data_IF_898040698196
#
_entry.id   IF_898040698196
#
_cell.length_a   1.000
_cell.length_b   1.000
_cell.length_c   1.000
_cell.angle_alpha   90.00
_cell.angle_beta   90.00
_cell.angle_gamma   90.00
#
_symmetry.space_group_name_H-M   'P 1'
#
loop_
_entity.id
_entity.type
_entity.pdbx_description
1 polymer ?
#
# COMPACT_ATOMS: atom_id res chain seq x y z
N UNK A 1 -1.56 -11.06 -20.37
CA UNK A 1 -1.86 -9.35 -20.77
C UNK A 1 -2.13 -8.61 -19.78
N UNK A 2 -1.64 -7.09 -20.01
CA UNK A 2 -2.16 -6.55 -18.75
C UNK A 2 -2.76 -5.14 -18.88
N UNK A 3 -3.96 -4.88 -18.34
CA UNK A 3 -4.84 -4.22 -18.40
C UNK A 3 -4.96 -3.33 -17.48
N UNK A 4 -4.92 -2.29 -17.61
CA UNK A 4 -5.02 -0.66 -16.68
C UNK A 4 -6.11 0.14 -16.49
N UNK A 5 -6.32 0.72 -15.67
CA UNK A 5 -7.43 1.38 -15.32
C UNK A 5 -7.25 2.49 -14.43
N UNK A 6 -7.12 3.97 -14.37
CA UNK A 6 -6.92 4.94 -13.88
C UNK A 6 -8.45 5.34 -12.74
N UNK A 7 -8.30 5.30 -11.20
CA UNK A 7 -9.15 5.23 -10.49
C UNK A 7 -8.65 6.54 -10.02
N UNK A 8 -9.72 7.89 -9.89
CA UNK A 8 -9.99 8.45 -8.92
C UNK A 8 -10.32 8.95 -8.01
N UNK A 9 -9.07 8.63 -6.38
CA UNK A 9 -9.48 9.05 -5.18
C UNK A 9 -9.60 10.09 -4.70
N UNK A 10 -10.36 10.47 -3.49
CA UNK A 10 -9.62 11.78 -3.43
C UNK A 10 -7.97 11.87 -2.41
N UNK A 11 -7.67 11.43 -3.06
CA UNK A 11 -5.88 11.77 -2.99
C UNK A 11 -5.31 11.27 -4.04
N UNK A 12 -5.68 11.59 -5.36
CA UNK A 12 -5.31 11.76 -6.60
C UNK A 12 -5.38 10.66 -7.39
N UNK A 13 -5.37 10.73 -8.58
CA UNK A 13 -5.14 9.69 -9.36
C UNK A 13 -4.66 8.52 -9.24
N UNK A 14 -5.14 7.19 -8.92
CA UNK A 14 -4.24 5.70 -8.81
C UNK A 14 -4.67 4.72 -10.48
N UNK A 15 -3.42 4.62 -10.10
CA UNK A 15 -3.04 3.79 -11.55
C UNK A 15 -3.45 2.12 -10.49
N UNK A 16 -4.54 1.39 -11.84
CA UNK A 16 -4.86 -0.17 -10.82
C UNK A 16 -4.51 -1.07 -12.32
N UNK A 17 -3.33 -1.46 -12.17
CA UNK A 17 -2.99 -2.92 -13.03
C UNK A 17 -3.23 -4.21 -12.69
N UNK A 18 -4.42 -5.42 -13.86
CA UNK A 18 -3.82 -6.34 -13.44
C UNK A 18 -4.12 -7.38 -14.58
N UNK A 19 -3.63 -8.54 -14.14
CA UNK A 19 -3.19 -9.79 -15.20
C UNK A 19 -4.83 -10.64 -15.27
N UNK A 20 -4.27 -11.69 -15.55
CA UNK A 20 -5.51 -12.95 -15.74
C UNK A 20 -4.33 -14.09 -14.14
N UNK A 21 -3.60 -13.38 -13.43
CA UNK A 21 -3.07 -13.99 -12.54
C UNK A 21 -3.52 -13.10 -11.34
N UNK A 22 -3.98 -12.09 -11.37
CA UNK A 22 -4.38 -11.19 -10.35
C UNK A 22 -4.09 -9.95 -10.49
N UNK A 23 -4.45 -9.04 -9.23
CA UNK A 23 -4.06 -7.54 -9.51
C UNK A 23 -2.75 -7.36 -9.01
N UNK A 24 -2.13 -6.72 -10.07
CA UNK A 24 -0.82 -6.17 -10.37
C UNK A 24 0.42 -5.01 -9.40
N UNK A 25 -0.78 -4.25 -9.55
CA UNK A 25 -0.40 -3.19 -8.51
C UNK A 25 -1.63 -2.25 -8.95
N UNK A 26 -1.80 -1.48 -7.43
CA UNK A 26 -2.45 -0.13 -7.31
C UNK A 26 -1.30 0.74 -6.83
N UNK A 27 -1.01 1.91 -7.52
CA UNK A 27 -0.12 2.53 -7.13
C UNK A 27 -0.79 4.30 -6.92
N UNK A 28 -0.75 5.18 -6.04
CA UNK A 28 -0.84 6.54 -6.69
C UNK A 28 -0.07 7.16 -7.48
N UNK A 29 -0.45 7.97 -8.48
CA UNK A 29 0.34 8.94 -9.27
C UNK A 29 1.31 9.61 -8.73
N UNK A 30 2.87 9.50 -9.36
CA UNK A 30 3.99 9.94 -8.69
C UNK A 30 4.63 9.24 -7.58
N UNK A 31 4.22 7.76 -7.66
CA UNK A 31 4.88 6.97 -6.54
C UNK A 31 6.43 6.93 -6.29
N UNK A 32 7.22 6.77 -5.31
CA UNK A 32 8.46 6.38 -5.82
C UNK A 32 8.63 5.38 -7.00
N UNK A 33 8.48 4.57 -6.72
CA UNK A 33 8.63 2.75 -7.62
C UNK A 33 6.83 3.02 -8.55
N UNK A 34 6.25 3.93 -8.91
CA UNK A 34 5.24 3.82 -9.97
C UNK A 34 5.52 2.87 -10.89
N UNK A 35 4.23 1.90 -11.07
CA UNK A 35 4.70 1.49 -12.02
C UNK A 35 5.79 0.59 -12.80
N UNK A 36 6.55 0.36 -11.43
CA UNK A 36 8.14 -0.29 -12.19
C UNK A 36 7.91 -1.61 -12.49
N UNK A 37 9.41 -1.87 -13.25
CA UNK A 37 9.60 -3.53 -14.10
C UNK A 37 8.35 -4.05 -14.95
N UNK A 38 7.33 -2.97 -15.10
CA UNK A 38 6.30 -2.84 -16.00
C UNK A 38 7.44 -3.78 -17.58
N UNK A 39 7.00 -4.34 -18.21
CA UNK A 39 7.55 -4.49 -19.84
C UNK A 39 6.76 -4.68 -20.76
N UNK A 40 5.37 -5.45 -20.61
CA UNK A 40 4.31 -5.99 -21.00
C UNK A 40 3.74 -4.95 -21.66
N UNK A 41 2.83 -5.23 -23.05
CA UNK A 41 2.19 -4.39 -23.53
C UNK A 41 1.03 -4.02 -22.38
N UNK A 42 0.18 -3.19 -22.39
CA UNK A 42 -0.87 -2.62 -21.75
C UNK A 42 -1.73 -2.15 -22.27
N UNK A 43 -3.47 -2.54 -22.09
CA UNK A 43 -4.20 -2.37 -22.28
C UNK A 43 -5.28 -1.24 -21.47
N UNK A 44 -5.22 -0.40 -21.75
CA UNK A 44 -6.71 0.37 -21.54
C UNK A 44 -7.67 0.19 -21.84
N UNK A 45 -8.15 -1.24 -20.68
CA UNK A 45 -10.12 -1.19 -20.96
C UNK A 45 -9.92 -1.63 -19.18
N UNK A 46 -11.77 -2.16 -19.33
CA UNK A 46 -12.01 -3.02 -18.17
C UNK A 46 -11.95 -4.21 -17.76
N UNK A 47 -11.77 -4.33 -16.59
CA UNK A 47 -11.41 -5.78 -16.26
C UNK A 47 -11.75 -6.46 -15.19
N UNK A 48 -13.00 -7.57 -14.59
CA UNK A 48 -13.52 -7.90 -13.71
C UNK A 48 -12.74 -7.48 -12.22
N UNK A 49 -11.29 -7.75 -12.25
CA UNK A 49 -10.60 -7.43 -10.55
C UNK A 49 -10.20 -5.98 -10.75
N UNK A 50 -10.09 -5.38 -11.55
CA UNK A 50 -9.40 -3.40 -11.58
C UNK A 50 -11.02 -2.97 -10.83
N UNK A 51 -12.38 -3.53 -11.75
CA UNK A 51 -13.59 -3.01 -11.37
C UNK A 51 -14.08 -3.21 -10.02
N UNK A 52 -13.86 -4.69 -9.18
CA UNK A 52 -14.02 -4.73 -8.17
C UNK A 52 -12.61 -4.00 -7.00
N UNK A 53 -11.81 -3.95 -7.47
CA UNK A 53 -10.46 -3.13 -6.74
C UNK A 53 -11.17 -1.68 -6.95
N UNK A 54 -11.90 -1.34 -7.72
CA UNK A 54 -12.23 0.04 -7.56
C UNK A 54 -13.48 0.41 -6.68
N UNK A 55 -14.65 -0.60 -6.66
CA UNK A 55 -15.36 -0.75 -5.67
C UNK A 55 -14.99 -1.02 -4.09
N UNK A 56 -13.88 -1.55 -3.94
CA UNK A 56 -13.62 -1.92 -2.69
C UNK A 56 -12.61 -0.69 -2.02
N UNK A 57 -12.26 0.21 -3.29
CA UNK A 57 -11.53 1.80 -2.89
C UNK A 57 -12.27 2.34 -2.67
N UNK A 58 -13.69 2.78 -3.28
CA UNK A 58 -14.52 3.72 -3.09
C UNK A 58 -15.41 3.17 -1.74
N UNK A 59 -15.74 1.94 -1.37
CA UNK A 59 -15.91 1.40 0.36
C UNK A 59 -14.47 2.04 0.61
N UNK A 60 -13.82 1.84 0.83
CA UNK A 60 -12.53 2.27 1.94
C UNK A 60 -13.10 3.66 2.18
N UNK A 61 -12.85 4.62 0.93
CA UNK A 61 -12.91 5.93 0.47
C UNK A 61 -14.06 6.45 1.48
N UNK A 62 -15.19 6.01 1.96
CA UNK A 62 -16.68 6.46 1.66
C UNK A 62 -16.50 6.09 3.98
N UNK A 63 -15.20 5.07 4.27
CA UNK A 63 -15.59 4.89 5.71
C UNK A 63 -15.64 3.76 6.05
N UNK A 64 -16.75 3.05 4.63
CA UNK A 64 -17.05 1.44 5.10
C UNK A 64 -16.54 0.53 5.64
N UNK A 65 -16.54 -0.36 6.21
CA UNK A 65 -15.98 -1.78 6.33
C UNK A 65 -15.52 -1.89 4.93
N UNK A 66 -14.59 -2.56 4.78
CA UNK A 66 -13.80 -3.19 3.62
C UNK A 66 -13.18 -4.17 3.92
N UNK A 67 -12.82 -5.80 3.50
CA UNK A 67 -11.79 -6.68 3.15
C UNK A 67 -11.70 -6.64 2.08
N UNK A 68 -10.14 -6.50 1.58
CA UNK A 68 -9.56 -6.37 1.02
C UNK A 68 -8.39 -8.16 0.66
N UNK A 69 -9.24 -8.79 1.43
CA UNK A 69 -8.54 -10.36 1.15
C UNK A 69 -9.14 -11.23 0.37
N UNK A 70 -10.32 -10.48 -0.13
CA UNK A 70 -10.73 -11.03 -1.57
C UNK A 70 -10.41 -10.87 -2.73
N UNK A 71 -9.87 -9.91 -2.93
CA UNK A 71 -8.85 -9.48 -3.92
C UNK A 71 -7.71 -10.80 -4.29
N UNK A 72 -7.54 -11.37 -5.28
CA UNK A 72 -6.25 -11.84 -5.79
C UNK A 72 -5.39 -10.94 -6.13
N UNK A 73 -4.03 -11.23 -5.60
CA UNK A 73 -2.75 -10.40 -5.56
C UNK A 73 -2.07 -11.42 -6.45
N UNK A 74 -1.02 -10.68 -7.51
CA UNK A 74 -0.75 -11.57 -8.36
C UNK A 74 1.08 -11.12 -7.65
N UNK A 75 2.15 -12.73 -8.04
CA UNK A 75 3.25 -12.69 -7.12
C UNK A 75 4.31 -11.76 -7.83
N UNK A 76 4.38 -10.92 -7.11
CA UNK A 76 5.49 -9.89 -7.93
C UNK A 76 6.94 -9.21 -7.55
N UNK A 77 7.22 -9.41 -6.24
CA UNK A 77 7.93 -9.22 -5.53
C UNK A 77 9.14 -10.57 -5.38
N UNK A 78 10.19 -9.70 -4.70
CA UNK A 78 10.88 -11.01 -4.44
C UNK A 78 10.49 -11.94 -2.87
N UNK A 79 10.62 -13.61 -3.00
CA UNK A 79 10.43 -13.46 -1.65
C UNK A 79 10.27 -13.15 -0.30
N UNK A 80 11.07 -12.42 -0.03
CA UNK A 80 11.60 -11.63 1.08
C UNK A 80 10.05 -10.20 1.31
N UNK A 81 10.26 -9.52 0.09
CA UNK A 81 9.26 -8.74 -0.18
C UNK A 81 7.94 -9.19 0.00
N UNK A 82 7.25 -10.29 -0.65
CA UNK A 82 5.71 -10.81 -0.76
C UNK A 82 5.93 -11.60 1.04
N UNK A 83 7.09 -11.97 1.26
CA UNK A 83 6.62 -11.93 3.19
C UNK A 83 6.16 -11.08 3.75
N UNK A 84 6.97 -9.52 3.32
CA UNK A 84 7.04 -8.60 4.49
C UNK A 84 5.31 -7.96 4.07
N UNK A 85 5.18 -8.15 2.93
CA UNK A 85 3.81 -7.48 2.25
C UNK A 85 2.64 -8.66 2.89
N UNK A 86 2.40 -9.62 3.23
CA UNK A 86 1.65 -10.19 3.77
C UNK A 86 1.87 -9.94 4.91
N UNK A 87 2.62 -9.85 5.80
CA UNK A 87 2.96 -9.43 7.20
C UNK A 87 2.29 -8.21 7.33
N UNK A 88 2.79 -7.12 6.50
CA UNK A 88 1.58 -5.58 6.35
C UNK A 88 0.12 -5.95 6.72
N UNK A 89 -0.39 -7.18 5.60
CA UNK A 89 -2.10 -6.94 5.90
C UNK A 89 -2.11 -7.89 6.71
N UNK A 90 -1.87 -8.61 8.11
CA UNK A 90 -2.07 -8.45 9.28
C UNK A 90 -2.55 -7.09 10.35
N UNK A 91 -1.68 -6.25 9.90
CA UNK A 91 -1.89 -4.91 10.48
C UNK A 91 -3.70 -4.17 10.63
N UNK A 92 -4.47 -4.38 11.55
CA UNK A 92 -5.74 -4.24 11.43
C UNK A 92 -6.05 -2.44 11.16
N UNK A 93 -7.15 -2.17 10.12
CA UNK A 93 -7.38 -1.03 9.85
C UNK A 93 -7.61 -0.29 11.39
N UNK A 94 -6.54 1.15 11.58
CA UNK A 94 -6.79 1.79 12.40
C UNK A 94 -5.88 2.07 13.25
N UNK A 95 -4.54 0.85 13.37
CA UNK A 95 -3.75 0.53 14.37
C UNK A 95 -2.75 0.72 13.20
N UNK A 96 -1.52 1.06 14.27
CA UNK A 96 0.30 0.85 13.85
C UNK A 96 1.06 0.09 13.84
N UNK A 97 2.07 -0.46 13.41
CA UNK A 97 3.61 -0.91 13.92
C UNK A 97 4.44 -0.27 13.29
N UNK A 98 5.19 -0.56 14.05
CA UNK A 98 7.04 -0.31 13.39
C UNK A 98 7.68 -0.88 12.79
N UNK A 99 8.68 -0.59 11.91
CA UNK A 99 9.53 -1.11 11.24
C UNK A 99 10.79 -1.76 12.01
N UNK A 100 10.99 -1.55 13.50
CA UNK A 100 11.24 -2.88 14.35
C UNK A 100 10.77 -3.70 14.73
N UNK A 101 9.33 -3.71 14.90
CA UNK A 101 8.30 -4.52 15.53
C UNK A 101 8.17 -5.74 14.01
N UNK A 102 8.29 -5.16 12.99
CA UNK A 102 8.30 -6.12 11.73
C UNK A 102 9.10 -7.15 11.66
N UNK A 103 10.80 -6.47 12.09
CA UNK A 103 11.54 -7.04 11.78
C UNK A 103 12.02 -8.32 12.79
N UNK A 104 10.95 -8.04 14.38
CA UNK A 104 11.57 -8.99 14.62
C UNK A 104 10.75 -10.39 14.69
N UNK A 105 9.20 -10.14 14.33
CA UNK A 105 8.78 -10.86 13.69
C UNK A 105 9.17 -11.83 12.51
N UNK A 106 9.93 -10.85 11.86
CA UNK A 106 10.89 -11.79 10.48
C UNK A 106 12.43 -12.53 10.99
N UNK A 107 12.76 -12.18 12.69
CA UNK A 107 14.01 -12.61 12.87
C UNK A 107 15.30 -11.71 12.35
N UNK A 108 14.73 -10.49 11.75
CA UNK A 108 15.93 -9.69 11.22
C UNK A 108 16.60 -8.52 12.95
N UNK A 109 18.07 -8.39 12.60
CA UNK A 109 18.45 -7.62 13.26
C UNK A 109 18.27 -6.06 13.34
N UNK A 110 17.41 -5.37 11.97
CA UNK A 110 17.36 -4.23 11.50
C UNK A 110 15.85 -3.79 11.07
N UNK A 111 15.10 -2.97 11.20
CA UNK A 111 14.51 -2.88 9.97
C UNK A 111 14.81 -2.07 8.54
N UNK A 112 15.67 -2.22 8.33
CA UNK A 112 16.44 -1.25 7.30
C UNK A 112 15.83 -2.04 6.02
N UNK A 113 15.91 -3.81 6.04
CA UNK A 113 15.57 -4.37 4.99
C UNK A 113 13.87 -4.13 5.00
N UNK A 114 13.41 -4.46 5.84
CA UNK A 114 12.32 -3.85 6.03
C UNK A 114 11.26 -2.80 5.43
N UNK A 115 11.95 -1.43 5.45
CA UNK A 115 11.55 -0.12 4.96
C UNK A 115 11.87 -0.51 3.62
N UNK A 116 13.26 -1.03 3.08
CA UNK A 116 13.25 -1.16 1.37
C UNK A 116 11.65 -2.39 1.08
N UNK A 117 11.29 -2.83 1.99
CA UNK A 117 10.61 -4.27 1.26
C UNK A 117 9.32 -3.56 1.45
N UNK A 118 8.71 -2.46 2.13
CA UNK A 118 7.92 -1.81 2.70
C UNK A 118 7.71 -0.52 1.55
N UNK A 119 8.45 0.13 1.26
CA UNK A 119 8.46 0.98 0.60
C UNK A 119 8.42 0.56 -1.18
N UNK A 120 8.92 -0.45 -1.49
CA UNK A 120 8.61 -1.22 -2.69
C UNK A 120 6.89 -1.70 -2.93
N UNK A 121 5.86 -1.64 -2.20
CA UNK A 121 4.81 -2.22 -1.71
C UNK A 121 3.71 -1.80 -3.01
N UNK A 122 4.08 -2.45 -4.14
CA UNK A 122 2.60 -1.94 -5.43
C UNK A 122 1.29 -2.12 -4.79
N UNK A 123 0.86 -2.52 -3.77
CA UNK A 123 -0.64 -1.93 -3.72
C UNK A 123 -0.92 -1.30 -2.62
N UNK A 124 -0.53 0.10 -2.80
CA UNK A 124 -0.89 1.48 -2.00
C UNK A 124 -2.63 0.84 -1.51
N UNK A 125 -2.29 1.33 -0.27
CA UNK A 125 -3.86 1.60 0.61
C UNK A 125 -4.40 -0.79 0.87
N UNK A 126 -4.45 -1.58 -0.38
CA UNK A 126 -4.69 -2.74 -0.38
C UNK A 126 -3.67 -3.43 0.97
N UNK A 127 -2.52 -3.22 0.53
CA UNK A 127 -1.42 -3.82 1.62
C UNK A 127 -0.77 -2.42 2.17
N UNK A 128 -1.11 -2.29 3.77
CA UNK A 128 -1.60 -0.94 4.23
C UNK A 128 0.48 -0.80 4.78
N UNK A 129 0.86 -0.32 3.69
CA UNK A 129 2.12 0.17 4.09
C UNK A 129 2.12 1.56 4.66
N UNK A 130 1.13 2.45 4.48
CA UNK A 130 1.41 3.56 5.57
C UNK A 130 1.34 3.29 7.14
N UNK A 131 0.38 1.83 7.38
CA UNK A 131 0.29 1.93 8.92
C UNK A 131 1.54 1.30 10.25
N UNK A 132 3.08 1.43 8.67
CA UNK A 132 4.19 1.57 9.50
C UNK A 132 4.93 2.25 10.03
N UNK A 133 5.02 2.85 10.95
CA UNK A 133 6.24 4.12 11.56
C UNK A 133 7.36 3.88 12.03
N UNK A 134 7.81 4.16 12.23
CA UNK A 134 9.77 4.55 12.74
C UNK A 134 9.30 3.86 14.60
N UNK A 135 10.75 3.50 15.57
CA UNK A 135 10.79 3.10 16.96
C UNK A 135 10.04 4.30 17.44
N UNK A 136 10.28 5.34 16.73
CA UNK A 136 9.36 6.45 18.12
C UNK A 136 7.84 6.48 17.84
N UNK A 137 7.13 6.11 16.73
CA UNK A 137 5.88 6.13 16.63
C UNK A 137 5.75 7.15 15.38
N UNK A 138 6.82 7.73 15.14
CA UNK A 138 6.49 8.98 14.31
C UNK A 138 6.39 8.62 12.80
N UNK A 139 6.34 9.21 11.84
CA UNK A 139 6.02 9.71 10.70
C UNK A 139 7.17 9.17 9.84
N UNK A 140 7.75 8.27 8.93
CA UNK A 140 8.68 8.33 8.11
C UNK A 140 8.56 8.49 6.31
N UNK A 141 9.36 8.83 5.58
CA UNK A 141 8.70 8.62 4.49
C UNK A 141 7.92 7.38 3.85
N UNK A 142 7.13 8.02 2.87
CA UNK A 142 5.83 7.29 2.45
C UNK A 142 6.01 7.05 1.11
N UNK A 143 6.52 6.15 0.52
CA UNK A 143 6.42 6.01 -1.58
C UNK A 143 5.21 6.97 -2.18
N UNK A 144 4.27 7.03 -1.91
CA UNK A 144 3.22 7.94 -2.31
C UNK A 144 3.22 9.42 -1.80
N UNK A 145 4.25 10.11 -0.92
CA UNK A 145 3.98 11.27 0.07
C UNK A 145 3.39 11.39 1.42
N UNK A 146 3.81 12.30 2.05
CA UNK A 146 4.10 12.20 3.86
C UNK A 146 2.27 12.45 3.84
N UNK A 147 1.65 13.94 3.06
CA UNK A 147 0.82 14.36 2.74
C UNK A 147 -0.36 12.65 2.84
N UNK A 148 -0.26 11.85 1.58
CA UNK A 148 -1.33 10.46 1.91
C UNK A 148 -0.87 9.94 2.74
N UNK A 149 -0.11 9.72 3.42
CA UNK A 149 0.21 8.83 5.06
C UNK A 149 -0.45 9.39 6.19
N UNK A 150 -0.30 10.78 6.03
CA UNK A 150 -1.06 11.52 7.20
C UNK A 150 -2.60 11.46 6.83
N UNK A 151 -3.41 11.95 6.03
CA UNK A 151 -4.71 11.52 5.34
C UNK A 151 -4.94 10.18 5.89
N UNK A 152 -4.23 8.96 5.17
CA UNK A 152 -4.88 7.80 5.12
C UNK A 152 -4.99 7.22 6.70
N UNK A 153 -4.18 7.46 7.63
CA UNK A 153 -3.99 7.15 8.79
C UNK A 153 -5.09 8.01 9.65
N UNK A 154 -5.57 9.23 9.52
CA UNK A 154 -6.63 9.62 10.07
C UNK A 154 -7.80 9.47 9.54
N UNK A 155 -8.03 8.89 8.26
CA UNK A 155 -8.97 8.28 8.16
C UNK A 155 -9.59 6.73 8.63
N UNK A 156 -8.58 6.24 8.97
CA UNK A 156 -8.86 4.88 9.46
C UNK A 156 -8.82 5.62 10.80
N UNK A 157 -8.53 6.51 11.78
CA UNK A 157 -8.41 6.40 12.90
C UNK A 157 -8.27 7.84 13.20
N UNK A 158 -9.75 8.53 13.33
CA UNK A 158 -9.92 10.12 13.54
C UNK A 158 -8.94 10.97 14.27
N UNK A 159 -8.86 9.52 15.92
CA UNK A 159 -7.82 10.71 16.76
C UNK A 159 -6.22 10.27 16.39
N UNK A 160 -5.91 9.94 15.38
CA UNK A 160 -4.38 9.93 14.78
C UNK A 160 -3.71 10.92 14.76
N UNK A 161 -3.06 11.37 15.90
CA UNK A 161 -2.38 12.57 16.06
C UNK A 161 -1.13 12.49 15.48
N UNK A 162 -0.45 13.28 14.55
CA UNK A 162 0.68 13.49 13.93
C UNK A 162 1.78 13.75 15.39
N UNK A 163 2.87 13.04 15.71
CA UNK A 163 3.91 13.82 16.78
C UNK A 163 5.16 14.84 15.87
N UNK A 164 5.05 15.96 16.34
CA UNK A 164 5.61 17.21 15.66
C UNK A 164 6.94 16.89 15.52
N UNK A 165 7.89 16.52 15.39
CA UNK A 165 9.13 15.84 15.88
C UNK A 165 10.02 15.88 14.20
N UNK A 166 8.99 16.76 13.26
CA UNK A 166 9.50 16.86 12.02
C UNK A 166 10.00 18.25 11.85
N UNK A 167 11.80 18.23 12.12
CA UNK A 167 12.76 18.80 11.97
C UNK A 167 14.06 18.50 12.72
N UNK A 168 14.72 17.84 12.21
CA UNK A 168 16.30 17.95 12.24
C UNK A 168 17.03 16.81 10.95
#
# INVERSE_FOLDING_TARGET
MLYKQIYRSPLGPMSLMASDKGLRGAWFEGQKYFERGLNEKVILASHPILDQTARLLDKYFSGEQVDFSTLPLEAVGTNFQEHVWQLLKTIPIGQTTTYGQLAQQLGLRSGQAVGGAVGRNPYSIIVPCHRVLNQKGQLTGYAGGLDKKIWLLRHENPEFEVKDDFIL
#
